data_IF_084884673801
#
_entry.id   IF_084884673801
#
_cell.length_a   1.000
_cell.length_b   1.000
_cell.length_c   1.000
_cell.angle_alpha   90.00
_cell.angle_beta   90.00
_cell.angle_gamma   90.00
#
_symmetry.space_group_name_H-M   'P 1'
#
loop_
_entity.id
_entity.type
_entity.pdbx_description
1 polymer ?
#
# COMPACT_ATOMS: atom_id res chain seq x y z
N UNK A 1 25.29 0.82 -32.64
CA UNK A 1 24.20 1.48 -32.24
C UNK A 1 23.49 0.93 -30.94
N UNK A 2 22.69 1.87 -29.76
CA UNK A 2 22.37 1.20 -28.83
C UNK A 2 21.17 1.21 -29.13
N UNK A 3 20.46 0.00 -28.80
CA UNK A 3 19.06 0.36 -28.77
C UNK A 3 18.41 0.26 -27.43
N UNK A 4 17.69 1.15 -27.57
CA UNK A 4 16.98 1.37 -26.09
C UNK A 4 16.00 0.42 -25.10
N UNK A 5 16.86 0.28 -24.16
CA UNK A 5 16.07 -0.76 -22.95
C UNK A 5 14.64 -0.87 -23.02
N UNK A 6 13.73 -1.51 -23.02
CA UNK A 6 12.65 -1.44 -22.49
C UNK A 6 12.65 -0.84 -20.64
N UNK A 7 11.79 -0.25 -20.44
CA UNK A 7 11.99 -0.40 -18.49
C UNK A 7 12.02 -1.67 -18.12
N UNK A 8 12.48 -1.75 -17.34
CA UNK A 8 12.39 -3.01 -16.26
C UNK A 8 11.08 -3.13 -15.42
N UNK A 9 11.10 -4.70 -14.73
CA UNK A 9 9.91 -4.35 -14.13
C UNK A 9 10.03 -3.35 -12.73
N UNK A 10 11.21 -3.38 -12.40
CA UNK A 10 11.40 -2.30 -11.40
C UNK A 10 11.05 -0.68 -11.37
N UNK A 11 11.20 -0.62 -12.61
CA UNK A 11 11.53 0.97 -12.99
C UNK A 11 9.87 1.07 -13.58
N UNK A 12 8.93 0.04 -13.83
CA UNK A 12 8.03 0.58 -14.47
C UNK A 12 7.01 0.78 -12.69
N UNK A 13 7.01 -0.16 -12.08
CA UNK A 13 6.77 -0.28 -10.57
C UNK A 13 6.79 1.11 -10.09
N UNK A 14 8.11 1.47 -9.72
CA UNK A 14 8.71 2.59 -9.79
C UNK A 14 7.46 3.67 -10.08
N UNK A 15 7.35 3.87 -11.64
CA UNK A 15 6.79 4.93 -12.29
C UNK A 15 5.34 4.58 -11.52
N UNK A 16 4.44 3.62 -11.66
CA UNK A 16 3.35 3.53 -11.75
C UNK A 16 2.87 3.79 -10.04
N UNK A 17 3.60 3.69 -8.70
CA UNK A 17 3.78 3.98 -7.89
C UNK A 17 4.00 5.70 -7.64
N UNK A 18 4.41 6.04 -8.09
CA UNK A 18 4.80 7.73 -8.09
C UNK A 18 3.40 8.39 -8.81
N UNK A 19 3.05 7.97 -9.64
CA UNK A 19 1.75 8.57 -10.30
C UNK A 19 0.91 8.40 -10.01
N UNK A 20 0.76 7.00 -8.86
CA UNK A 20 -0.38 6.84 -8.02
C UNK A 20 -0.56 7.47 -6.73
N UNK A 21 0.97 8.14 -6.48
CA UNK A 21 1.05 9.01 -5.30
C UNK A 21 0.78 10.24 -5.35
N UNK A 22 0.49 10.44 -6.68
CA UNK A 22 0.26 11.93 -7.25
C UNK A 22 -1.33 12.30 -6.63
N UNK A 23 -2.03 10.92 -7.49
CA UNK A 23 -3.60 10.87 -7.17
C UNK A 23 -4.07 10.57 -5.72
N UNK A 24 -3.79 9.93 -4.64
CA UNK A 24 -3.79 10.27 -3.32
C UNK A 24 -3.36 11.65 -2.91
N UNK A 25 -2.17 12.43 -2.82
CA UNK A 25 -2.07 13.37 -2.51
C UNK A 25 -2.86 14.17 -2.82
N UNK A 26 -3.88 14.90 -4.29
CA UNK A 26 -4.82 15.20 -4.69
C UNK A 26 -5.76 14.93 -4.02
N UNK A 27 -6.23 13.60 -3.59
CA UNK A 27 -7.34 13.45 -3.04
C UNK A 27 -7.30 13.69 -1.60
N UNK A 28 -6.31 13.79 -0.92
CA UNK A 28 -5.59 13.88 -0.14
C UNK A 28 -6.36 15.61 0.63
N UNK A 29 -6.13 16.62 -0.49
CA UNK A 29 -6.00 17.74 -0.49
C UNK A 29 -7.50 18.23 -0.93
N UNK A 30 -8.77 17.53 -1.72
CA UNK A 30 -9.40 18.26 -1.80
C UNK A 30 -11.03 17.29 -1.56
N UNK A 31 -10.58 15.65 -1.38
CA UNK A 31 -11.80 15.10 -1.52
C UNK A 31 -12.09 14.50 -0.11
N UNK A 32 -11.37 14.86 0.63
CA UNK A 32 -10.91 13.86 1.79
C UNK A 32 -12.44 13.88 2.30
N UNK A 33 -12.48 14.93 2.62
CA UNK A 33 -14.47 15.49 3.33
C UNK A 33 -15.54 14.35 3.45
N UNK A 34 -15.64 14.05 1.86
CA UNK A 34 -16.32 13.36 1.21
C UNK A 34 -16.64 12.24 1.73
N UNK A 35 -15.15 11.29 2.10
CA UNK A 35 -15.32 10.08 2.30
C UNK A 35 -15.61 9.95 4.10
N UNK A 36 -15.25 11.13 4.73
CA UNK A 36 -15.69 11.30 6.26
C UNK A 36 -17.23 12.01 6.51
N UNK A 37 -17.99 12.04 5.49
CA UNK A 37 -18.87 13.14 5.68
C UNK A 37 -20.47 12.57 6.71
N UNK A 38 -20.13 11.15 6.95
CA UNK A 38 -21.41 10.68 7.91
C UNK A 38 -20.83 10.86 9.51
N UNK A 39 -22.41 10.80 10.04
CA UNK A 39 -21.65 11.17 11.61
C UNK A 39 -21.05 10.22 11.99
N UNK A 40 -20.45 10.58 13.04
CA UNK A 40 -19.38 9.44 13.54
C UNK A 40 -17.76 9.57 13.11
N UNK A 41 -17.50 9.77 11.65
CA UNK A 41 -16.44 9.34 11.19
C UNK A 41 -15.89 10.69 11.42
N UNK A 42 -15.77 12.04 11.44
CA UNK A 42 -15.01 12.63 12.18
C UNK A 42 -13.48 12.82 12.37
N UNK A 43 -13.59 11.89 13.39
CA UNK A 43 -12.68 11.57 14.20
C UNK A 43 -11.18 10.44 13.09
N UNK A 44 -12.17 9.48 12.88
CA UNK A 44 -11.28 9.11 11.51
C UNK A 44 -10.62 10.31 10.40
N UNK A 45 -11.24 10.78 9.79
CA UNK A 45 -10.81 11.96 9.29
C UNK A 45 -9.27 12.58 10.04
N UNK A 46 -9.28 12.70 11.33
CA UNK A 46 -7.90 13.42 12.33
C UNK A 46 -7.16 12.15 12.10
N UNK A 47 -7.75 11.03 12.22
CA UNK A 47 -6.36 10.02 11.95
C UNK A 47 -5.44 9.85 10.98
N UNK A 48 -6.66 9.63 10.01
CA UNK A 48 -6.61 8.91 8.69
C UNK A 48 -5.96 10.00 8.03
N UNK A 49 -5.52 11.08 7.99
CA UNK A 49 -5.06 11.86 7.02
C UNK A 49 -3.85 12.34 7.37
N UNK A 50 -3.54 12.59 8.55
CA UNK A 50 -1.66 12.49 9.13
C UNK A 50 -1.20 11.00 8.38
N UNK A 51 -1.92 9.91 8.98
CA UNK A 51 -1.47 8.47 7.92
C UNK A 51 -1.20 8.87 6.82
N UNK A 52 -1.45 9.20 5.83
CA UNK A 52 -2.18 9.18 4.40
C UNK A 52 -0.72 10.07 3.83
N UNK A 53 -0.56 11.29 4.57
CA UNK A 53 0.53 12.30 4.48
C UNK A 53 1.53 11.73 4.81
N UNK A 54 1.69 11.16 5.55
CA UNK A 54 3.33 10.69 6.16
C UNK A 54 3.32 9.73 5.16
N UNK A 55 2.60 8.42 4.73
CA UNK A 55 2.56 7.50 3.84
C UNK A 55 3.42 8.43 2.17
N UNK A 56 2.31 9.11 1.45
CA UNK A 56 2.54 10.17 0.74
C UNK A 56 4.57 10.39 0.90
N UNK A 57 4.69 10.79 2.06
CA UNK A 57 6.12 11.60 2.17
C UNK A 57 6.82 10.63 2.20
N UNK A 58 6.91 9.46 2.59
CA UNK A 58 7.87 8.58 2.74
C UNK A 58 7.87 8.02 1.94
N UNK A 59 7.24 7.16 1.29
CA UNK A 59 7.13 6.52 0.01
C UNK A 59 7.98 7.39 -1.13
N UNK A 60 7.44 8.44 -1.24
CA UNK A 60 8.41 9.79 -2.58
C UNK A 60 9.78 9.40 -2.29
N UNK A 61 10.39 9.54 -0.88
CA UNK A 61 11.85 9.87 -0.62
C UNK A 61 12.19 7.82 -1.01
N UNK A 62 11.58 6.96 -0.31
CA UNK A 62 11.97 5.53 -1.06
C UNK A 62 11.98 5.53 -2.38
N UNK A 63 10.79 6.27 -3.44
CA UNK A 63 11.33 5.62 -4.75
C UNK A 63 12.24 6.85 -4.98
N UNK A 64 12.55 7.68 -4.35
CA UNK A 64 13.79 8.54 -4.95
C UNK A 64 14.96 7.59 -4.65
N UNK A 65 15.44 6.62 -3.89
CA UNK A 65 16.18 6.43 -3.54
C UNK A 65 16.24 4.79 -4.92
N UNK A 66 15.02 3.98 -4.61
CA UNK A 66 15.01 3.20 -5.66
C UNK A 66 15.68 4.01 -7.29
N UNK A 67 15.33 4.63 -7.49
CA UNK A 67 15.72 5.29 -8.57
C UNK A 67 17.28 5.47 -8.56
N UNK A 68 17.94 5.60 -7.39
CA UNK A 68 19.28 5.54 -7.52
C UNK A 68 19.83 4.33 -7.56
N UNK A 69 19.51 3.41 -6.87
CA UNK A 69 20.06 2.25 -6.93
C UNK A 69 19.84 1.08 -8.30
N UNK A 70 18.55 1.60 -8.31
CA UNK A 70 17.95 0.80 -10.36
C UNK A 70 17.63 -0.44 -9.99
N UNK A 71 17.74 -1.39 -10.81
CA UNK A 71 17.35 -2.49 -10.55
C UNK A 71 17.78 -3.20 -9.29
N UNK A 72 18.70 -3.20 -8.70
CA UNK A 72 19.37 -3.43 -7.28
C UNK A 72 18.47 -3.07 -5.92
N UNK A 73 17.05 -1.90 -6.30
CA UNK A 73 16.35 -1.48 -5.21
C UNK A 73 15.83 -2.84 -4.28
N UNK A 74 15.67 -2.86 -3.15
CA UNK A 74 15.10 -3.72 -2.66
C UNK A 74 13.40 -3.11 -2.67
N UNK A 75 12.53 -4.42 -3.18
CA UNK A 75 11.27 -4.23 -2.71
C UNK A 75 10.06 -4.89 -1.32
N UNK A 76 10.80 -4.36 -0.84
CA UNK A 76 10.50 -5.31 1.00
C UNK A 76 9.29 -4.26 1.64
N UNK A 77 8.90 -3.44 0.95
CA UNK A 77 8.02 -2.20 1.56
C UNK A 77 6.80 -2.72 1.21
N UNK A 78 5.87 -2.35 1.76
CA UNK A 78 4.10 -2.09 1.26
C UNK A 78 4.10 -0.90 0.58
N UNK A 79 3.69 -0.75 -0.58
CA UNK A 79 3.46 0.79 -1.51
C UNK A 79 1.57 0.47 -1.76
N UNK A 80 1.16 1.05 -1.87
CA UNK A 80 -0.75 0.86 -2.90
C UNK A 80 -0.06 0.35 -4.02
N UNK A 81 -1.20 0.18 -4.73
CA UNK A 81 -1.54 -0.56 -5.82
C UNK A 81 -0.29 -1.85 -5.80
N UNK A 82 0.14 -2.84 -5.11
CA UNK A 82 1.65 -3.10 -4.94
C UNK A 82 0.93 -4.89 -4.40
N UNK A 83 0.82 -5.79 -5.16
CA UNK A 83 -0.05 -6.69 -3.87
C UNK A 83 1.00 -7.31 -2.71
N UNK A 84 0.43 -7.48 -1.76
CA UNK A 84 1.25 -7.88 -0.42
C UNK A 84 0.66 -9.27 -0.33
N UNK A 85 1.11 -10.70 0.45
CA UNK A 85 0.73 -11.60 0.99
C UNK A 85 1.07 -11.78 2.18
N UNK A 86 -0.06 -11.90 2.80
CA UNK A 86 -0.43 -11.88 4.33
C UNK A 86 -0.42 -13.23 4.91
N UNK A 87 -0.10 -13.52 6.29
CA UNK A 87 -0.50 -15.40 6.81
C UNK A 87 -1.02 -15.03 7.94
N UNK A 88 -2.40 -15.15 8.54
CA UNK A 88 -3.03 -15.28 9.08
C UNK A 88 -2.27 -15.94 10.60
N UNK A 89 -1.91 -14.96 11.74
CA UNK A 89 -0.70 -15.65 12.55
C UNK A 89 -1.97 -16.71 13.37
N UNK A 90 -3.08 -16.83 13.60
CA UNK A 90 -3.93 -18.16 13.92
C UNK A 90 -4.04 -18.96 13.51
N UNK A 91 -4.43 -19.14 12.30
CA UNK A 91 -4.82 -20.14 11.50
C UNK A 91 -4.04 -20.61 10.59
N UNK A 92 -2.84 -19.80 10.16
CA UNK A 92 -1.61 -19.91 9.17
C UNK A 92 -2.00 -19.85 7.75
N UNK A 93 -3.31 -19.53 7.34
CA UNK A 93 -3.71 -18.97 5.65
C UNK A 93 -3.30 -17.96 5.31
N UNK A 94 -2.77 -17.79 3.97
CA UNK A 94 -1.99 -17.15 3.10
C UNK A 94 -3.16 -16.72 2.34
N UNK A 95 -3.31 -15.14 2.33
CA UNK A 95 -4.11 -14.48 1.39
C UNK A 95 -3.70 -13.10 0.60
N UNK A 96 -3.52 -12.65 -0.80
CA UNK A 96 -2.89 -11.62 -0.95
C UNK A 96 -3.78 -10.26 -0.84
N UNK A 97 -3.59 -9.19 -1.02
CA UNK A 97 -4.36 -8.30 -0.43
C UNK A 97 -3.71 -7.08 -0.71
N UNK A 98 -4.33 -6.02 -2.12
CA UNK A 98 -3.47 -5.11 -2.30
C UNK A 98 -4.33 -3.56 -1.91
N UNK A 99 -3.49 -2.99 -1.41
CA UNK A 99 -4.43 -1.35 -1.12
C UNK A 99 -4.28 -0.38 -1.83
N UNK A 100 -5.51 -0.12 -2.32
CA UNK A 100 -5.96 0.76 -2.96
C UNK A 100 -6.52 2.06 -2.90
N UNK A 101 -6.92 2.87 -3.85
CA UNK A 101 -7.86 4.25 -3.62
C UNK A 101 -9.03 3.44 -3.02
N UNK A 102 -9.69 4.80 -2.08
CA UNK A 102 -11.12 3.91 -1.70
C UNK A 102 -12.13 3.45 -2.97
N UNK A 103 -12.03 4.40 -3.91
CA UNK A 103 -12.87 4.30 -4.87
C UNK A 103 -12.72 2.19 -5.98
N UNK A 104 -11.55 2.15 -5.75
CA UNK A 104 -10.95 1.10 -6.51
C UNK A 104 -11.29 -0.56 -5.37
N UNK A 105 -11.79 -0.22 -4.33
CA UNK A 105 -11.93 -1.03 -3.09
C UNK A 105 -12.49 -1.97 -3.71
N UNK A 106 -12.35 -3.32 -4.14
CA UNK A 106 -12.98 -4.63 -4.09
C UNK A 106 -12.42 -5.80 -3.36
N UNK A 107 -13.55 -6.24 -2.33
CA UNK A 107 -12.97 -7.53 -1.81
C UNK A 107 -12.83 -8.98 -2.43
N UNK A 108 -13.88 -8.83 -3.29
CA UNK A 108 -13.95 -9.99 -4.19
C UNK A 108 -12.35 -10.04 -4.96
N UNK A 109 -11.64 -9.26 -4.71
CA UNK A 109 -10.48 -9.33 -5.74
C UNK A 109 -9.21 -8.88 -4.67
N UNK A 110 -9.47 -8.83 -3.67
CA UNK A 110 -8.54 -8.08 -2.18
C UNK A 110 -8.20 -7.02 -2.63
N UNK A 111 -8.51 -5.95 -2.97
CA UNK A 111 -8.53 -4.73 -3.14
C UNK A 111 -8.81 -4.25 -1.97
N UNK A 112 -8.17 -3.54 -1.25
CA UNK A 112 -9.04 -3.21 0.24
C UNK A 112 -8.45 -1.58 0.17
N UNK A 113 -9.54 -0.77 1.07
CA UNK A 113 -9.41 1.10 0.35
C UNK A 113 -8.06 1.12 1.32
N UNK A 114 -7.06 1.94 1.23
CA UNK A 114 -6.09 2.97 2.16
C UNK A 114 -7.00 3.63 3.36
N UNK A 115 -8.38 3.49 3.50
CA UNK A 115 -8.62 4.13 4.41
C UNK A 115 -9.67 3.46 4.72
N UNK A 116 -9.38 1.89 4.84
CA UNK A 116 -9.80 0.80 5.75
C UNK A 116 -8.69 0.10 6.76
N UNK A 117 -9.18 0.05 8.04
CA UNK A 117 -7.89 -0.42 9.10
C UNK A 117 -6.80 -0.97 8.59
N UNK A 118 -7.28 -2.23 7.58
CA UNK A 118 -6.41 -3.28 7.64
C UNK A 118 -4.92 -2.40 6.36
N UNK A 119 -5.77 -1.62 5.65
CA UNK A 119 -4.66 -0.64 4.42
C UNK A 119 -4.02 -0.47 4.96
N UNK A 120 -4.44 0.98 5.96
CA UNK A 120 -3.81 1.71 7.11
C UNK A 120 -2.80 0.94 7.62
N UNK A 121 -3.12 0.18 8.10
CA UNK A 121 -2.18 -0.48 8.93
C UNK A 121 -0.93 -0.98 8.15
N UNK A 122 -0.98 -1.50 6.61
CA UNK A 122 -0.10 -2.44 6.68
C UNK A 122 0.73 -1.10 5.64
N UNK A 123 0.61 -0.02 5.16
CA UNK A 123 1.50 0.64 4.26
C UNK A 123 2.46 0.96 4.82
N UNK A 124 3.88 0.70 4.34
CA UNK A 124 4.83 0.91 4.85
C UNK A 124 5.73 -0.06 5.81
N UNK A 125 4.98 -1.03 6.00
CA UNK A 125 5.32 -2.06 6.64
C UNK A 125 6.34 -3.05 5.61
N UNK A 126 7.24 -3.63 6.32
CA UNK A 126 8.23 -4.45 5.54
C UNK A 126 7.77 -5.90 5.83
N UNK A 127 8.44 -6.60 4.90
CA UNK A 127 8.31 -8.35 4.82
C UNK A 127 8.69 -8.38 6.27
N UNK A 128 8.27 -9.39 6.73
CA UNK A 128 8.59 -10.48 7.95
C UNK A 128 7.89 -9.57 9.17
N UNK A 129 7.17 -7.91 8.95
CA UNK A 129 6.53 -7.49 9.92
C UNK A 129 5.23 -8.37 10.19
N UNK A 130 5.14 -8.00 11.52
CA UNK A 130 3.87 -8.11 12.19
C UNK A 130 2.71 -7.61 12.20
N UNK A 131 1.53 -7.70 11.82
CA UNK A 131 0.61 -6.50 11.77
C UNK A 131 -0.51 -6.61 12.68
N UNK A 132 -0.79 -5.58 13.61
CA UNK A 132 -2.01 -6.10 13.87
C UNK A 132 -3.05 -5.17 13.95
N UNK A 133 -4.07 -5.49 13.74
CA UNK A 133 -5.58 -4.68 13.35
C UNK A 133 -6.85 -4.63 13.97
N UNK A 134 -7.17 -3.77 14.19
CA UNK A 134 -8.69 -3.97 15.42
C UNK A 134 -9.62 -3.41 14.28
N UNK A 135 -10.67 -4.29 13.94
CA UNK A 135 -11.50 -4.13 12.94
C UNK A 135 -12.33 -4.33 13.92
N UNK A 136 -14.10 -3.85 13.62
CA UNK A 136 -15.44 -4.09 13.89
C UNK A 136 -15.51 -5.93 14.20
N UNK A 137 -15.11 -6.68 13.19
CA UNK A 137 -14.74 -8.51 13.81
C UNK A 137 -13.19 -8.72 14.16
N UNK A 138 -13.07 -7.88 15.53
CA UNK A 138 -11.57 -8.39 16.25
C UNK A 138 -10.57 -8.06 16.00
N UNK A 139 -9.75 -8.72 16.58
CA UNK A 139 -8.46 -8.09 16.44
C UNK A 139 -8.02 -8.89 16.03
N UNK A 140 -7.06 -9.04 14.53
CA UNK A 140 -6.36 -9.94 13.59
C UNK A 140 -4.70 -9.54 13.68
N UNK A 141 -4.54 -10.47 13.85
CA UNK A 141 -2.19 -10.56 14.02
C UNK A 141 -2.04 -11.33 12.47
N UNK A 142 -1.22 -10.76 11.48
CA UNK A 142 -0.76 -10.78 10.02
C UNK A 142 0.61 -10.89 10.32
N UNK A 143 1.31 -11.43 9.27
CA UNK A 143 2.94 -11.14 9.33
C UNK A 143 3.12 -11.15 7.63
N UNK A 144 3.78 -10.05 7.44
CA UNK A 144 4.06 -9.98 5.73
C UNK A 144 5.25 -10.79 5.07
N UNK A 145 4.51 -11.71 4.45
CA UNK A 145 5.14 -12.82 4.14
C UNK A 145 5.80 -12.14 2.50
N UNK A 146 5.50 -11.53 1.65
CA UNK A 146 5.71 -11.22 0.21
C UNK A 146 5.22 -10.11 0.22
N UNK A 147 6.07 -8.94 -0.84
CA UNK A 147 5.42 -7.67 -1.37
C UNK A 147 6.23 -7.67 -2.70
N UNK A 148 4.80 -7.84 -3.30
CA UNK A 148 4.95 -7.56 -4.91
C UNK A 148 5.21 -8.89 -6.04
N UNK A 149 4.63 -9.07 -7.05
CA UNK A 149 4.72 -10.37 -7.85
C UNK A 149 5.95 -10.52 -7.84
N UNK A 150 7.12 -9.81 -7.64
CA UNK A 150 8.11 -10.38 -8.47
C UNK A 150 8.85 -11.69 -7.51
N UNK A 151 7.87 -11.53 -5.70
CA UNK A 151 8.17 -13.22 -5.04
C UNK A 151 7.52 -13.87 -5.35
N UNK A 152 6.47 -13.97 -6.74
CA UNK A 152 5.67 -14.87 -6.61
C UNK A 152 6.34 -15.50 -7.99
N UNK A 153 6.66 -14.94 -8.60
CA UNK A 153 7.65 -15.60 -10.33
C UNK A 153 8.00 -16.66 -10.48
N UNK A 154 8.67 -16.84 -8.98
CA UNK A 154 9.27 -17.85 -9.44
C UNK A 154 8.70 -18.94 -9.62
#
# INVERSE_FOLDING_TARGET
MVRARPPSEIEQLRSRIASRLRVLEELLNTQMEEYFSSPGSEGLAYSVRPHLRRYVEVASQLLERMGEQGEDAPLDVVFMDVPVTLVDEEDGTQEVYTVVLPEEGDPSKGYISCLSPLGLALLLKRVNERVVVDAPGGRFTYRIAAVGNMALKE
#
